data_IF_516839576917
#
_entry.id   IF_516839576917
#
_cell.length_a   1.000
_cell.length_b   1.000
_cell.length_c   1.000
_cell.angle_alpha   90.00
_cell.angle_beta   90.00
_cell.angle_gamma   90.00
#
_symmetry.space_group_name_H-M   'P 1'
#
loop_
_entity.id
_entity.type
_entity.pdbx_description
1 polymer ?
#
# COMPACT_ATOMS: atom_id res chain seq x y z
N UNK A 1 -3.14 -21.68 -7.84
CA UNK A 1 -2.28 -22.65 -7.85
C UNK A 1 -1.14 -21.00 -8.09
N UNK A 2 0.36 -20.85 -7.73
CA UNK A 2 1.41 -20.40 -8.34
C UNK A 2 2.15 -20.65 -8.63
N UNK A 3 2.72 -19.60 -10.05
CA UNK A 3 3.59 -20.78 -10.89
C UNK A 3 5.17 -19.81 -10.69
N UNK A 4 6.11 -20.10 -10.85
CA UNK A 4 7.30 -19.56 -11.30
C UNK A 4 7.74 -20.52 -12.33
N UNK A 5 8.19 -19.61 -13.22
CA UNK A 5 8.45 -19.87 -14.49
C UNK A 5 9.70 -19.08 -15.18
N UNK A 6 10.83 -19.44 -15.70
CA UNK A 6 11.64 -19.22 -16.07
C UNK A 6 12.21 -19.27 -17.24
N UNK A 7 12.25 -18.18 -18.18
CA UNK A 7 12.59 -18.56 -19.53
C UNK A 7 13.81 -17.89 -19.92
N UNK A 8 14.42 -17.75 -21.38
CA UNK A 8 15.05 -17.03 -22.17
C UNK A 8 15.92 -15.81 -21.33
N UNK A 9 16.46 -16.20 -19.77
CA UNK A 9 17.07 -15.20 -19.07
C UNK A 9 15.99 -13.81 -18.27
N UNK A 10 14.18 -14.58 -18.35
CA UNK A 10 13.28 -13.89 -17.29
C UNK A 10 13.00 -14.80 -16.84
N UNK A 11 12.65 -14.00 -15.46
CA UNK A 11 11.89 -14.82 -14.37
C UNK A 11 10.24 -14.06 -14.27
N UNK A 12 9.60 -15.04 -14.01
CA UNK A 12 8.66 -14.55 -13.60
C UNK A 12 7.41 -15.27 -12.60
N UNK A 13 6.51 -14.52 -12.41
CA UNK A 13 5.73 -15.30 -10.83
C UNK A 13 4.31 -14.82 -11.42
N UNK A 14 4.01 -15.79 -11.86
CA UNK A 14 2.27 -15.99 -12.09
C UNK A 14 1.27 -16.70 -10.90
N UNK A 15 0.24 -16.31 -11.17
CA UNK A 15 -1.30 -16.89 -10.44
C UNK A 15 -2.38 -17.32 -11.48
N UNK A 16 -2.89 -19.37 -11.50
CA UNK A 16 -3.70 -19.21 -12.12
C UNK A 16 -4.75 -18.76 -12.07
N UNK A 17 -5.75 -18.24 -12.91
CA UNK A 17 -6.99 -17.07 -12.26
C UNK A 17 -7.80 -18.06 -13.07
N UNK A 18 -8.46 -18.30 -14.25
CA UNK A 18 -9.57 -20.01 -14.67
C UNK A 18 -8.46 -20.51 -15.78
N UNK A 19 -9.09 -21.84 -15.90
CA UNK A 19 -8.78 -22.80 -17.21
C UNK A 19 -7.22 -22.51 -18.11
N UNK A 20 -6.51 -22.81 -17.26
CA UNK A 20 -4.62 -22.19 -17.83
C UNK A 20 -4.42 -20.54 -18.23
N UNK A 21 -5.10 -19.92 -17.99
CA UNK A 21 -4.98 -18.50 -18.07
C UNK A 21 -4.25 -18.00 -16.26
N UNK A 22 -3.25 -17.32 -16.50
CA UNK A 22 -2.15 -16.97 -15.70
C UNK A 22 -2.21 -15.13 -15.69
N UNK A 23 -1.94 -14.95 -15.01
CA UNK A 23 -1.93 -13.52 -14.43
C UNK A 23 -0.79 -13.07 -13.74
N UNK A 24 0.36 -12.41 -13.66
CA UNK A 24 1.28 -11.82 -13.62
C UNK A 24 1.36 -11.50 -11.86
N UNK A 25 1.56 -12.02 -10.65
CA UNK A 25 1.45 -11.71 -9.30
C UNK A 25 2.67 -12.14 -8.62
N UNK A 26 3.26 -11.03 -7.95
CA UNK A 26 4.19 -11.50 -6.47
C UNK A 26 4.02 -10.43 -5.89
N UNK A 27 4.02 -11.23 -4.47
CA UNK A 27 3.16 -10.80 -3.27
C UNK A 27 4.72 -9.75 -2.50
N UNK A 28 5.84 -10.35 -2.31
CA UNK A 28 7.28 -10.04 -2.31
C UNK A 28 8.17 -9.87 -3.54
N UNK A 29 8.55 -8.38 -4.06
CA UNK A 29 9.49 -8.52 -5.22
C UNK A 29 8.94 -8.62 -6.17
N UNK A 30 9.22 -8.25 -7.38
CA UNK A 30 9.01 -7.54 -9.08
C UNK A 30 8.17 -8.69 -9.41
N UNK A 31 7.03 -9.26 -10.60
CA UNK A 31 6.23 -10.44 -10.71
C UNK A 31 7.17 -10.81 -12.31
N UNK A 32 8.13 -9.69 -12.85
CA UNK A 32 8.85 -10.20 -13.87
C UNK A 32 10.46 -9.61 -13.68
N UNK A 33 11.31 -10.49 -13.45
CA UNK A 33 12.82 -9.75 -13.62
C UNK A 33 13.55 -10.24 -15.09
N UNK A 34 14.32 -9.61 -15.63
CA UNK A 34 14.88 -9.52 -16.30
C UNK A 34 16.35 -9.35 -16.03
N UNK A 35 17.05 -10.38 -17.54
CA UNK A 35 18.45 -10.63 -17.47
C UNK A 35 19.41 -9.34 -16.87
N UNK A 36 18.69 -8.30 -17.94
CA UNK A 36 19.19 -7.08 -17.94
C UNK A 36 19.19 -6.29 -17.00
N UNK A 37 18.80 -6.81 -15.65
CA UNK A 37 18.12 -5.52 -14.10
C UNK A 37 16.69 -5.02 -14.13
N UNK A 38 16.02 -5.09 -15.77
CA UNK A 38 14.25 -5.02 -15.52
C UNK A 38 13.60 -5.71 -14.71
N UNK A 39 12.74 -4.82 -14.02
CA UNK A 39 11.80 -5.19 -13.46
C UNK A 39 10.23 -4.55 -13.71
N UNK A 40 9.18 -5.71 -13.34
CA UNK A 40 7.87 -4.76 -13.39
C UNK A 40 7.32 -5.61 -12.54
N UNK A 41 5.93 -4.88 -12.00
CA UNK A 41 5.06 -5.12 -10.50
C UNK A 41 3.87 -5.64 -11.00
N UNK A 42 3.19 -6.30 -10.27
CA UNK A 42 1.94 -6.93 -10.51
C UNK A 42 0.91 -7.32 -9.37
N UNK A 43 -0.11 -6.36 -9.06
CA UNK A 43 -0.87 -6.97 -8.13
C UNK A 43 -2.28 -7.63 -8.61
N UNK A 44 -2.72 -8.66 -8.73
CA UNK A 44 -3.54 -9.50 -9.41
C UNK A 44 -3.83 -9.46 -10.36
N UNK A 45 -2.64 -9.14 -11.23
CA UNK A 45 -2.43 -8.99 -12.69
C UNK A 45 -2.52 -7.63 -13.52
N UNK A 46 -2.68 -6.82 -12.43
CA UNK A 46 -2.48 -5.17 -12.85
C UNK A 46 -1.18 -4.78 -12.86
N UNK A 47 -0.60 -4.04 -13.53
CA UNK A 47 0.80 -3.44 -13.74
C UNK A 47 0.69 -2.48 -12.39
N UNK A 48 1.43 -2.41 -11.81
CA UNK A 48 1.50 -1.17 -11.04
C UNK A 48 3.03 -0.51 -10.89
N UNK A 49 3.82 1.05 -11.02
CA UNK A 49 5.14 1.40 -11.30
C UNK A 49 5.80 1.19 -9.13
N UNK A 50 6.65 0.87 -9.12
CA UNK A 50 7.19 1.27 -7.97
C UNK A 50 8.35 2.01 -8.02
N UNK A 51 8.19 2.95 -7.52
CA UNK A 51 9.51 3.83 -6.88
C UNK A 51 10.28 3.70 -5.67
N UNK A 52 11.93 3.15 -6.05
CA UNK A 52 12.64 2.99 -4.36
C UNK A 52 13.87 4.13 -4.47
N UNK A 53 13.20 5.10 -3.71
CA UNK A 53 14.48 6.22 -3.37
C UNK A 53 15.36 5.93 -1.87
N UNK A 54 16.64 6.73 -2.06
CA UNK A 54 16.77 6.68 -0.24
C UNK A 54 16.56 6.46 0.63
N UNK A 55 15.03 7.63 0.62
CA UNK A 55 14.32 8.10 1.89
C UNK A 55 13.38 7.10 1.97
N UNK A 56 12.48 6.62 0.76
CA UNK A 56 11.61 5.88 0.70
C UNK A 56 11.00 4.94 -0.60
N UNK A 57 10.08 3.84 -0.70
CA UNK A 57 9.60 3.11 -1.30
C UNK A 57 8.08 3.91 -1.73
N UNK A 58 7.60 4.10 -2.86
CA UNK A 58 6.45 4.20 -3.49
C UNK A 58 5.75 3.07 -4.24
N UNK A 59 4.57 3.10 -4.03
CA UNK A 59 3.76 2.39 -5.09
C UNK A 59 2.75 3.53 -5.75
N UNK A 60 2.54 3.01 -7.13
CA UNK A 60 1.65 3.84 -7.80
C UNK A 60 0.71 3.01 -9.00
N UNK A 61 -0.41 3.03 -8.95
CA UNK A 61 -1.36 2.45 -9.89
C UNK A 61 -1.67 3.63 -10.92
N UNK A 62 -1.22 2.82 -12.77
CA UNK A 62 -1.70 3.79 -13.60
C UNK A 62 -3.36 4.05 -13.89
N UNK A 63 -3.75 4.95 -13.69
CA UNK A 63 -5.02 5.66 -13.70
C UNK A 63 -5.29 6.07 -15.27
N UNK A 64 -4.25 6.55 -16.03
CA UNK A 64 -4.49 6.68 -17.67
C UNK A 64 -2.97 6.82 -17.93
N UNK A 65 -3.38 6.82 -19.52
CA UNK A 65 -1.76 7.08 -20.21
C UNK A 65 -1.07 8.36 -19.70
N UNK A 66 -0.86 9.50 -18.90
CA UNK A 66 -0.54 10.45 -18.23
C UNK A 66 -0.35 10.77 -17.06
N UNK A 67 -1.27 9.75 -15.94
CA UNK A 67 -1.76 10.03 -14.50
C UNK A 67 -1.42 8.70 -14.08
N UNK A 68 -0.44 8.33 -12.94
CA UNK A 68 -0.46 7.41 -12.00
C UNK A 68 -0.56 8.34 -10.73
N UNK A 69 -1.52 7.24 -9.55
CA UNK A 69 -1.86 7.95 -8.11
C UNK A 69 -1.14 6.95 -7.65
N UNK A 70 -0.88 7.16 -5.89
CA UNK A 70 -0.32 6.55 -4.74
C UNK A 70 -1.51 5.45 -4.68
N UNK A 71 -0.87 4.54 -4.38
CA UNK A 71 -2.34 3.28 -4.31
C UNK A 71 -1.73 2.56 -3.51
N UNK A 72 -2.19 2.09 -2.35
CA UNK A 72 -2.35 0.54 -1.61
C UNK A 72 -2.68 -0.80 -2.38
N UNK A 73 -1.49 -1.89 -2.66
CA UNK A 73 -2.04 -3.21 -3.19
C UNK A 73 -1.86 -4.28 -2.18
N UNK A 74 -2.80 -5.05 -2.44
CA UNK A 74 -2.79 -6.09 -1.19
C UNK A 74 -2.94 -6.03 0.01
N UNK A 75 -3.33 -4.83 0.90
CA UNK A 75 -3.23 -4.15 2.21
C UNK A 75 -1.75 -4.54 2.30
N UNK A 76 -0.68 -3.91 1.64
CA UNK A 76 0.74 -3.42 1.56
C UNK A 76 0.69 -1.82 1.30
N UNK A 77 1.58 -1.02 2.37
CA UNK A 77 1.61 0.37 2.27
C UNK A 77 2.56 0.98 0.82
N UNK A 78 1.16 1.95 0.77
CA UNK A 78 1.59 2.64 -1.24
C UNK A 78 2.87 3.56 -0.83
N UNK A 79 3.13 3.84 0.63
CA UNK A 79 4.92 4.44 1.02
C UNK A 79 5.14 3.82 2.34
N UNK A 80 6.41 3.46 2.08
CA UNK A 80 7.92 2.75 3.07
C UNK A 80 8.58 3.69 3.00
N UNK A 81 9.16 4.57 4.55
CA UNK A 81 10.33 5.23 4.82
C UNK A 81 11.24 4.75 5.54
N UNK A 82 12.04 4.74 5.53
CA UNK A 82 13.35 4.29 6.06
C UNK A 82 13.51 4.22 7.34
N UNK A 83 12.77 5.10 8.03
CA UNK A 83 12.98 5.28 9.29
C UNK A 83 11.63 4.57 9.91
N UNK A 84 10.50 3.63 8.72
CA UNK A 84 9.87 2.97 9.18
C UNK A 84 8.33 2.81 8.97
N UNK A 85 7.71 4.71 9.00
CA UNK A 85 6.93 4.42 9.04
C UNK A 85 6.01 4.38 7.81
N UNK A 86 4.59 4.18 7.51
CA UNK A 86 4.09 3.59 6.40
C UNK A 86 2.62 4.32 6.36
N UNK A 87 2.50 4.59 5.04
CA UNK A 87 1.11 4.80 4.81
C UNK A 87 1.02 4.24 3.77
N UNK A 88 -0.57 4.23 4.00
CA UNK A 88 -1.38 3.26 2.78
C UNK A 88 -2.42 4.42 2.42
N UNK A 89 -2.82 3.88 0.75
CA UNK A 89 -3.40 5.03 0.08
C UNK A 89 -4.14 4.52 -0.82
N UNK A 90 -5.44 5.24 -1.77
CA UNK A 90 -6.54 5.19 -2.43
C UNK A 90 -6.74 5.80 -3.08
N UNK A 91 -6.20 6.24 -4.25
CA UNK A 91 -6.39 7.51 -5.63
C UNK A 91 -5.80 8.77 -4.43
N UNK A 92 -4.63 8.56 -4.86
CA UNK A 92 -4.10 10.04 -3.63
C UNK A 92 -4.26 10.10 -2.09
N UNK A 93 -5.29 9.40 -1.95
CA UNK A 93 -5.70 9.74 -0.57
C UNK A 93 -5.43 8.99 0.49
N UNK A 94 -5.29 9.25 1.61
CA UNK A 94 -4.45 8.53 3.03
C UNK A 94 -6.34 7.64 3.33
N UNK A 95 -5.99 6.48 3.04
CA UNK A 95 -6.94 5.26 3.28
C UNK A 95 -6.85 3.99 3.43
N UNK A 96 -7.16 3.67 3.97
CA UNK A 96 -7.40 2.13 4.79
C UNK A 96 -8.56 1.75 5.98
N UNK A 97 -8.97 0.45 4.96
CA UNK A 97 -10.39 0.00 5.76
C UNK A 97 -10.14 -0.81 6.82
N UNK A 98 -9.13 -1.63 6.99
CA UNK A 98 -8.85 -2.76 8.03
C UNK A 98 -7.43 -2.34 8.81
N UNK A 99 -7.42 -1.40 9.44
CA UNK A 99 -6.15 -0.80 9.84
C UNK A 99 -6.18 0.90 9.98
N UNK A 100 -4.88 1.91 10.01
CA UNK A 100 -4.18 2.72 10.56
C UNK A 100 -4.42 3.26 9.06
N UNK A 101 -4.44 4.14 8.48
CA UNK A 101 -3.86 4.56 6.92
C UNK A 101 -2.38 5.09 7.23
N UNK A 102 -2.03 5.56 8.77
CA UNK A 102 -0.37 6.14 9.00
C UNK A 102 -0.49 5.24 10.57
N UNK A 103 1.32 4.54 10.12
CA UNK A 103 1.74 4.05 11.64
C UNK A 103 3.12 4.49 11.18
N UNK A 104 3.40 5.48 12.76
CA UNK A 104 4.80 6.13 12.69
C UNK A 104 5.51 5.02 13.03
N UNK A 105 6.81 5.07 13.26
CA UNK A 105 8.20 4.39 13.97
C UNK A 105 7.54 4.16 15.49
N UNK A 106 7.27 5.10 16.29
CA UNK A 106 7.19 5.14 17.32
C UNK A 106 5.77 4.48 18.25
N UNK A 107 5.23 3.79 17.34
CA UNK A 107 3.53 2.93 17.13
C UNK A 107 2.35 4.22 17.21
N UNK A 108 2.74 5.63 17.22
CA UNK A 108 1.76 6.20 17.22
C UNK A 108 0.84 6.03 15.50
N UNK A 109 -0.37 6.44 15.82
CA UNK A 109 -1.48 5.67 14.80
C UNK A 109 -2.09 6.65 13.97
N UNK A 110 -2.59 6.83 12.75
CA UNK A 110 -3.47 7.38 12.21
C UNK A 110 -4.29 6.98 10.96
N UNK A 111 -5.85 7.08 11.00
CA UNK A 111 -7.03 6.26 10.39
C UNK A 111 -7.67 7.18 9.49
N UNK A 112 -7.49 7.57 8.47
CA UNK A 112 -8.06 7.85 7.27
C UNK A 112 -9.24 7.04 6.14
N UNK A 113 -10.17 7.60 6.03
CA UNK A 113 -10.95 7.07 4.86
C UNK A 113 -11.10 7.90 3.65
N UNK A 114 -10.80 7.75 2.89
CA UNK A 114 -11.10 8.89 1.44
C UNK A 114 -10.40 10.36 1.97
N UNK A 115 -8.99 10.54 2.23
CA UNK A 115 -8.43 11.64 3.25
C UNK A 115 -8.54 12.20 4.31
N UNK A 116 -9.83 11.65 4.87
CA UNK A 116 -10.62 12.04 5.90
C UNK A 116 -10.37 10.90 7.00
N UNK A 117 -9.70 12.25 8.11
CA UNK A 117 -9.59 11.55 9.54
C UNK A 117 -10.62 10.89 10.26
N UNK A 118 -10.88 9.32 9.97
CA UNK A 118 -12.17 8.55 10.60
C UNK A 118 -11.74 7.49 11.17
N UNK A 119 -12.57 7.02 12.17
CA UNK A 119 -12.71 5.61 12.74
C UNK A 119 -13.88 5.64 13.56
N UNK A 120 -14.35 4.60 13.05
CA UNK A 120 -16.20 4.11 13.39
C UNK A 120 -15.89 3.44 14.88
N UNK A 121 -15.01 2.60 15.04
CA UNK A 121 -14.84 2.02 16.08
C UNK A 121 -13.21 2.18 17.19
N UNK A 122 -13.43 3.63 17.72
CA UNK A 122 -12.08 3.60 18.50
C UNK A 122 -11.72 5.31 18.07
N UNK A 123 -10.25 5.95 18.82
CA UNK A 123 -9.49 7.18 18.31
C UNK A 123 -9.05 7.12 16.78
N UNK A 124 -9.34 8.37 16.16
CA UNK A 124 -9.20 7.81 14.69
C UNK A 124 -7.52 8.45 14.52
N UNK A 125 -6.60 8.97 15.69
CA UNK A 125 -5.65 9.68 16.20
C UNK A 125 -5.02 8.70 17.45
N UNK A 126 -3.59 8.37 17.51
CA UNK A 126 -3.30 8.18 18.70
C UNK A 126 -1.63 8.27 19.06
N UNK A 127 -1.31 9.18 19.70
CA UNK A 127 -0.67 9.52 19.96
C UNK A 127 0.19 9.27 21.37
N UNK A 128 1.28 8.21 21.75
CA UNK A 128 1.18 7.70 22.66
C UNK A 128 -0.51 7.77 23.62
N UNK A 129 -0.10 7.98 25.07
CA UNK A 129 -1.50 8.02 25.72
C UNK A 129 -2.77 9.13 25.23
N UNK A 130 -2.20 9.92 24.33
CA UNK A 130 -3.63 11.01 23.27
C UNK A 130 -4.20 10.14 22.99
N UNK A 131 -5.54 10.29 22.86
CA UNK A 131 -6.43 9.27 21.89
C UNK A 131 -7.29 10.62 21.10
N UNK A 132 -7.54 11.04 20.03
CA UNK A 132 -8.03 12.04 19.24
C UNK A 132 -9.15 11.24 18.21
N UNK A 133 -10.99 12.16 18.51
CA UNK A 133 -11.99 11.25 17.89
C UNK A 133 -12.07 11.75 16.83
N UNK A 134 -12.59 11.56 15.24
CA UNK A 134 -13.07 12.27 14.33
C UNK A 134 -14.10 11.25 13.47
N UNK A 135 -15.19 12.26 12.82
CA UNK A 135 -16.13 11.88 11.99
C UNK A 135 -16.24 12.09 11.24
N UNK A 136 -15.65 11.60 9.56
CA UNK A 136 -15.70 12.57 8.41
C UNK A 136 -14.54 13.52 8.62
N UNK A 137 -13.79 13.81 8.99
CA UNK A 137 -12.85 14.78 9.00
C UNK A 137 -12.90 15.76 10.18
N UNK A 138 -14.42 15.72 10.69
CA UNK A 138 -14.82 16.71 11.87
C UNK A 138 -14.30 16.17 12.98
N UNK A 139 -13.72 17.04 14.15
CA UNK A 139 -13.36 16.89 15.83
C UNK A 139 -14.59 16.14 15.94
N UNK A 140 -14.57 15.58 16.87
CA UNK A 140 -15.92 14.94 17.91
C UNK A 140 -15.27 15.14 19.33
N UNK A 141 -13.76 14.37 19.92
CA UNK A 141 -13.43 14.04 21.05
C UNK A 141 -12.25 13.95 21.54
N UNK A 142 -11.78 14.38 22.07
CA UNK A 142 -10.35 14.21 23.03
C UNK A 142 -10.03 13.30 23.92
N UNK A 143 -9.16 12.35 24.16
CA UNK A 143 -8.76 11.32 25.79
C UNK A 143 -7.27 11.68 26.04
N UNK A 144 -7.49 11.66 27.06
CA UNK A 144 -6.09 11.26 27.56
C UNK A 144 -5.76 10.24 28.78
N UNK A 145 -5.52 9.01 28.18
CA UNK A 145 -5.01 8.23 29.07
C UNK A 145 -4.11 7.85 30.28
N UNK A 146 -4.32 8.03 31.84
CA UNK A 146 -3.88 7.86 32.68
C UNK A 146 -2.52 6.48 32.70
#
# INVERSE_FOLDING_TARGET
MYAMERVKGKESWKKLIEKKLYAYHRKRGPAIKWRNGGKSWYDNGFPYEKIEDECFCATFARVSSVKIELHSFSDSPAICYKNGTKEWYRHDKLHRINGPAIVYLNGDEEWYFMGQRHRREGPAVTYGNKQYFFECGEFVKFNHLN
#
